data_IF_776659084188
#
_entry.id   IF_776659084188
#
_cell.length_a   1.000
_cell.length_b   1.000
_cell.length_c   1.000
_cell.angle_alpha   90.00
_cell.angle_beta   90.00
_cell.angle_gamma   90.00
#
_symmetry.space_group_name_H-M   'P 1'
#
loop_
_entity.id
_entity.type
_entity.pdbx_description
1 polymer ?
#
# COMPACT_ATOMS: atom_id res chain seq x y z
N UNK A 1 -13.50 -1.13 -2.78
CA UNK A 1 -12.23 -1.70 -3.15
C UNK A 1 -12.51 -3.24 -3.70
N UNK A 2 -12.32 -3.20 -4.96
CA UNK A 2 -12.24 -4.68 -5.07
C UNK A 2 -11.23 -5.06 -5.67
N UNK A 3 -10.16 -5.37 -3.97
CA UNK A 3 -9.40 -6.17 -4.30
C UNK A 3 -9.31 -7.69 -5.18
N UNK A 4 -9.19 -8.01 -6.56
CA UNK A 4 -9.57 -9.07 -7.54
C UNK A 4 -9.15 -10.12 -6.26
N UNK A 5 -10.00 -10.80 -6.10
CA UNK A 5 -10.05 -12.41 -5.23
C UNK A 5 -9.81 -13.01 -6.47
N UNK A 6 -8.67 -13.31 -7.03
CA UNK A 6 -8.21 -14.21 -7.90
C UNK A 6 -8.42 -15.82 -6.95
N UNK A 7 -9.56 -16.76 -7.49
CA UNK A 7 -9.73 -17.86 -6.45
C UNK A 7 -8.65 -18.40 -6.44
N UNK A 8 -7.77 -18.39 -5.43
CA UNK A 8 -6.56 -19.04 -4.42
C UNK A 8 -6.65 -21.04 -5.14
N UNK A 9 -7.14 -21.19 -5.59
CA UNK A 9 -8.10 -22.82 -6.06
C UNK A 9 -7.48 -23.38 -6.72
N UNK A 10 -5.97 -23.16 -7.11
CA UNK A 10 -4.23 -23.89 -7.31
C UNK A 10 -4.16 -24.24 -5.90
N UNK A 11 -3.87 -25.09 -5.48
CA UNK A 11 -3.40 -25.71 -4.37
C UNK A 11 -1.79 -25.50 -4.58
N UNK A 12 -1.10 -24.57 -4.42
CA UNK A 12 0.21 -24.34 -4.22
C UNK A 12 0.86 -25.68 -4.10
N UNK A 13 2.37 -25.95 -4.19
CA UNK A 13 3.14 -27.16 -4.17
C UNK A 13 3.19 -26.57 -2.90
N UNK A 14 4.25 -27.35 -1.65
CA UNK A 14 4.64 -27.26 -0.23
C UNK A 14 5.76 -25.91 -0.53
N UNK A 15 6.49 -26.39 -1.68
CA UNK A 15 7.61 -24.84 -2.06
C UNK A 15 7.48 -23.46 -2.50
N UNK A 16 6.10 -23.90 -3.36
CA UNK A 16 5.49 -22.35 -3.94
C UNK A 16 5.09 -21.65 -2.68
N UNK A 17 4.32 -22.41 -1.61
CA UNK A 17 3.47 -22.01 -0.51
C UNK A 17 4.66 -21.35 0.34
N UNK A 18 5.69 -21.55 1.04
CA UNK A 18 7.38 -21.25 1.77
C UNK A 18 7.56 -20.35 0.62
N UNK A 19 7.93 -20.34 -0.70
CA UNK A 19 8.72 -18.78 -1.38
C UNK A 19 7.40 -17.67 -1.24
N UNK A 20 6.04 -18.05 -1.25
CA UNK A 20 5.09 -17.20 -1.39
C UNK A 20 5.55 -16.52 0.01
N UNK A 21 5.14 -16.92 0.95
CA UNK A 21 5.29 -16.64 2.83
C UNK A 21 6.22 -15.79 2.89
N UNK A 22 7.53 -16.35 2.18
CA UNK A 22 9.24 -15.48 2.28
C UNK A 22 8.94 -14.12 1.90
N UNK A 23 8.31 -14.53 0.40
CA UNK A 23 8.06 -12.90 -0.52
C UNK A 23 7.26 -12.22 0.00
N UNK A 24 5.99 -12.54 0.54
CA UNK A 24 5.23 -11.96 1.25
C UNK A 24 5.46 -11.33 2.43
N UNK A 25 6.65 -11.72 3.21
CA UNK A 25 7.07 -10.78 4.41
C UNK A 25 7.78 -9.90 4.16
N UNK A 26 8.50 -10.26 2.86
CA UNK A 26 9.41 -8.62 2.23
C UNK A 26 8.44 -7.85 2.29
N UNK A 27 7.76 -7.93 2.29
CA UNK A 27 6.85 -6.67 1.48
C UNK A 27 5.84 -6.32 2.61
N UNK A 28 5.54 -6.72 3.55
CA UNK A 28 4.99 -6.63 5.05
C UNK A 28 5.43 -5.66 5.85
N UNK A 29 7.23 -5.40 5.53
CA UNK A 29 7.45 -4.35 6.57
C UNK A 29 7.65 -3.04 6.04
N UNK A 30 7.83 -2.49 4.94
CA UNK A 30 7.78 -1.23 4.52
C UNK A 30 6.18 -0.71 4.15
N UNK A 31 5.05 -1.94 4.19
CA UNK A 31 3.43 -1.32 4.17
C UNK A 31 2.93 -1.30 5.58
N UNK A 32 2.98 -1.97 6.68
CA UNK A 32 3.47 -2.12 8.34
C UNK A 32 4.15 -0.34 8.80
N UNK A 33 5.14 -0.05 7.27
CA UNK A 33 5.71 0.88 8.24
C UNK A 33 5.02 2.49 7.34
N UNK A 34 4.10 2.16 6.38
CA UNK A 34 3.72 3.23 5.91
C UNK A 34 2.23 3.73 6.48
N UNK A 35 1.58 2.35 7.21
CA UNK A 35 0.40 3.12 7.72
C UNK A 35 1.15 3.25 8.84
N UNK A 36 1.74 2.97 9.91
CA UNK A 36 1.98 3.78 11.22
C UNK A 36 2.60 5.44 10.68
N UNK A 37 3.28 5.19 9.49
CA UNK A 37 3.56 6.74 8.88
C UNK A 37 2.01 7.66 8.66
N UNK A 38 1.36 7.17 7.99
CA UNK A 38 -0.17 7.47 7.66
C UNK A 38 -0.92 7.56 8.97
N UNK A 39 -1.29 6.74 10.21
CA UNK A 39 -1.59 7.15 11.29
C UNK A 39 -1.33 8.40 11.93
N UNK A 40 -0.10 8.37 11.86
CA UNK A 40 0.63 10.00 12.73
C UNK A 40 0.46 11.02 12.12
N UNK A 41 0.51 10.89 10.79
CA UNK A 41 0.27 12.16 9.91
C UNK A 41 -1.21 12.69 10.16
N UNK A 42 -2.60 11.80 10.36
CA UNK A 42 -3.58 12.55 10.84
C UNK A 42 -3.41 13.59 11.77
N UNK A 43 -3.19 13.22 12.45
CA UNK A 43 -2.80 14.06 13.91
C UNK A 43 -1.23 15.07 13.99
N UNK A 44 -0.25 14.78 13.36
CA UNK A 44 0.39 15.85 13.25
C UNK A 44 1.47 15.37 11.56
N UNK A 45 0.96 15.79 10.76
CA UNK A 45 1.22 16.14 9.37
C UNK A 45 2.40 17.06 9.16
N UNK A 46 3.44 16.43 8.53
CA UNK A 46 5.00 16.88 8.57
C UNK A 46 4.89 18.29 7.07
N UNK A 47 3.55 18.06 6.63
CA UNK A 47 3.26 18.25 5.91
C UNK A 47 1.74 18.64 5.16
N UNK A 48 1.22 19.83 4.63
CA UNK A 48 -0.18 19.51 4.11
C UNK A 48 -0.39 19.06 2.14
N UNK A 49 -1.03 17.93 2.60
CA UNK A 49 -1.07 16.92 0.99
C UNK A 49 -1.36 18.31 0.23
N UNK A 50 -1.95 19.06 0.58
CA UNK A 50 -2.73 19.63 -0.88
C UNK A 50 -1.63 21.10 -1.53
N UNK A 51 -0.31 21.05 -0.77
CA UNK A 51 0.77 21.88 -1.01
C UNK A 51 1.72 21.41 -1.98
N UNK A 52 1.43 19.66 -2.17
CA UNK A 52 2.27 19.31 -2.68
C UNK A 52 1.71 19.15 -4.15
N UNK A 53 2.76 19.79 -4.98
CA UNK A 53 2.87 20.40 -6.48
C UNK A 53 1.64 19.36 -7.53
N UNK A 54 2.34 17.96 -7.42
CA UNK A 54 1.35 17.56 -8.43
C UNK A 54 -0.17 16.87 -8.02
N UNK A 55 -0.42 17.06 -6.41
CA UNK A 55 -1.52 17.49 -6.46
C UNK A 55 -1.93 18.94 -6.35
N UNK A 56 -1.82 19.71 -6.28
CA UNK A 56 -2.00 21.21 -7.00
C UNK A 56 -2.49 20.93 -7.96
N UNK A 57 -1.51 20.28 -9.36
CA UNK A 57 -1.93 20.07 -10.54
C UNK A 57 -2.55 19.11 -11.02
N UNK A 58 -2.63 18.23 -10.04
CA UNK A 58 -4.24 17.27 -10.36
C UNK A 58 -5.20 17.55 -9.91
N UNK A 59 -5.71 19.04 -9.29
CA UNK A 59 -6.60 19.31 -8.79
C UNK A 59 -6.89 20.73 -9.74
N UNK A 60 -5.80 21.69 -10.68
CA UNK A 60 -6.30 22.43 -11.52
C UNK A 60 -6.86 21.50 -12.47
N UNK A 61 -6.81 20.68 -13.14
CA UNK A 61 -7.11 19.85 -14.16
C UNK A 61 -8.33 19.19 -13.99
N UNK A 62 -9.02 19.27 -12.65
CA UNK A 62 -10.49 19.31 -12.57
C UNK A 62 -11.28 20.04 -12.68
N UNK A 63 -10.78 21.48 -12.14
CA UNK A 63 -11.95 22.63 -12.80
C UNK A 63 -11.96 22.97 -13.91
#
# INVERSE_FOLDING_TARGET
DHMCRQPSTLELSPDEQLAAEETFKLYCKPVELCNVIQKRALDNPAFLQRCLHYMIQASRKKR
#
